data_IF_127751152219
#
_entry.id   IF_127751152219
#
_cell.length_a   1.000
_cell.length_b   1.000
_cell.length_c   1.000
_cell.angle_alpha   90.00
_cell.angle_beta   90.00
_cell.angle_gamma   90.00
#
_symmetry.space_group_name_H-M   'P 1'
#
loop_
_entity.id
_entity.type
_entity.pdbx_description
1 polymer ?
#
# COMPACT_ATOMS: atom_id res chain seq x y z
N UNK A 1 -30.62 1.88 -26.28
CA UNK A 1 -29.71 2.91 -26.01
C UNK A 1 -29.73 2.77 -24.61
N UNK A 2 -28.61 2.63 -23.49
CA UNK A 2 -29.23 3.03 -22.56
C UNK A 2 -29.05 3.78 -21.58
N UNK A 3 -30.42 4.28 -20.99
CA UNK A 3 -30.27 5.02 -20.30
C UNK A 3 -29.69 5.34 -18.66
N UNK A 4 -28.35 5.99 -18.98
CA UNK A 4 -28.03 6.65 -17.91
C UNK A 4 -28.48 7.35 -17.18
N UNK A 5 -29.05 6.95 -15.74
CA UNK A 5 -29.85 7.71 -15.06
C UNK A 5 -28.77 9.39 -14.78
N UNK A 6 -29.39 10.06 -15.12
CA UNK A 6 -29.00 11.72 -15.12
C UNK A 6 -27.92 11.83 -13.23
N UNK A 7 -29.44 11.34 -12.62
CA UNK A 7 -28.51 11.59 -11.13
C UNK A 7 -27.55 10.69 -10.69
N UNK A 8 -27.16 10.01 -11.61
CA UNK A 8 -26.48 8.82 -11.71
C UNK A 8 -24.77 9.76 -11.68
N UNK A 9 -24.80 10.24 -12.89
CA UNK A 9 -23.81 10.94 -13.07
C UNK A 9 -23.26 12.12 -12.72
N UNK A 10 -24.69 13.44 -11.75
CA UNK A 10 -24.35 13.89 -11.36
C UNK A 10 -23.61 13.50 -9.69
N UNK A 11 -23.40 12.32 -9.28
CA UNK A 11 -22.93 11.72 -8.00
C UNK A 11 -21.60 11.38 -8.44
N UNK A 12 -20.71 11.41 -9.54
CA UNK A 12 -19.48 10.97 -10.03
C UNK A 12 -18.51 12.18 -9.33
N UNK A 13 -18.54 13.11 -9.95
CA UNK A 13 -18.11 14.52 -9.37
C UNK A 13 -17.49 14.21 -7.32
N UNK A 14 -18.84 14.23 -6.46
CA UNK A 14 -18.68 13.80 -5.35
C UNK A 14 -17.43 12.09 -5.07
N UNK A 15 -18.04 11.32 -5.85
CA UNK A 15 -16.77 9.74 -5.93
C UNK A 15 -15.78 10.06 -5.52
N UNK A 16 -15.07 10.50 -6.88
CA UNK A 16 -13.77 10.93 -7.24
C UNK A 16 -13.61 11.59 -5.76
N UNK A 17 -13.67 12.73 -5.82
CA UNK A 17 -13.25 13.61 -4.32
C UNK A 17 -12.65 12.63 -3.09
N UNK A 18 -14.23 12.05 -2.85
CA UNK A 18 -13.76 10.71 -2.17
C UNK A 18 -12.52 10.52 -2.25
N UNK A 19 -12.85 9.54 -3.10
CA UNK A 19 -11.80 8.64 -3.41
C UNK A 19 -10.20 9.29 -3.68
N UNK A 20 -10.39 10.24 -3.68
CA UNK A 20 -8.35 11.32 -3.77
C UNK A 20 -8.61 11.25 -2.16
N UNK A 21 -9.11 11.80 -1.75
CA UNK A 21 -9.14 12.39 0.25
C UNK A 21 -8.79 10.95 1.04
N UNK A 22 -9.59 9.63 -0.11
CA UNK A 22 -9.11 8.35 0.87
C UNK A 22 -7.68 7.84 0.61
N UNK A 23 -7.39 7.99 -0.60
CA UNK A 23 -6.10 7.65 -0.94
C UNK A 23 -4.59 8.45 -1.02
N UNK A 24 -4.69 9.62 -0.64
CA UNK A 24 -4.05 11.04 0.38
C UNK A 24 -4.17 10.63 1.92
N UNK A 25 -5.36 9.91 2.66
CA UNK A 25 -5.32 9.43 4.02
C UNK A 25 -4.14 7.95 3.92
N UNK A 26 -4.85 7.12 2.72
CA UNK A 26 -4.17 5.93 3.24
C UNK A 26 -2.43 6.22 2.53
N UNK A 27 -2.28 7.05 1.88
CA UNK A 27 -0.54 7.53 1.95
C UNK A 27 -0.03 8.45 2.42
N UNK A 28 -0.97 8.82 3.52
CA UNK A 28 -0.39 9.53 4.36
C UNK A 28 -0.05 8.30 5.86
N UNK A 29 -0.81 7.53 6.07
CA UNK A 29 -1.06 6.49 7.05
C UNK A 29 0.10 5.41 6.45
N UNK A 30 0.49 5.12 5.28
CA UNK A 30 1.56 4.29 5.14
C UNK A 30 2.83 4.78 4.83
N UNK A 31 3.19 5.69 4.82
CA UNK A 31 4.42 6.95 5.35
C UNK A 31 4.57 7.15 6.85
N UNK A 32 3.46 6.94 7.69
CA UNK A 32 3.91 6.93 9.15
C UNK A 32 4.04 5.35 9.53
N UNK A 33 3.20 4.28 9.03
CA UNK A 33 3.82 3.10 9.20
C UNK A 33 5.15 2.23 8.59
N UNK A 34 5.49 2.97 7.95
CA UNK A 34 7.13 2.77 6.93
C UNK A 34 8.09 3.24 8.16
N UNK A 35 7.56 4.45 8.48
CA UNK A 35 8.80 5.59 9.96
C UNK A 35 8.58 4.69 10.74
N UNK A 36 7.87 3.34 11.11
CA UNK A 36 7.27 2.81 12.86
C UNK A 36 8.74 1.28 12.10
N UNK A 37 8.30 0.59 11.17
CA UNK A 37 8.71 -0.62 10.69
C UNK A 37 10.44 -0.15 10.77
N UNK A 38 11.04 1.42 9.88
CA UNK A 38 12.18 1.56 10.23
C UNK A 38 12.79 2.01 11.36
N UNK A 39 12.24 2.28 12.57
CA UNK A 39 12.70 2.14 13.34
C UNK A 39 12.37 0.75 14.26
N UNK A 40 11.55 -0.19 14.34
CA UNK A 40 11.66 -1.18 14.35
C UNK A 40 12.81 -2.02 14.32
N UNK A 41 13.04 -2.00 12.77
CA UNK A 41 14.26 -2.72 12.09
C UNK A 41 15.57 -2.03 12.64
N UNK A 42 15.83 -0.88 13.01
CA UNK A 42 17.00 -0.41 13.57
C UNK A 42 17.11 -1.05 14.85
N UNK A 43 15.97 -0.83 16.01
CA UNK A 43 15.79 -1.59 17.31
C UNK A 43 15.68 -2.96 17.01
N UNK A 44 15.95 -3.67 16.46
CA UNK A 44 16.50 -5.26 16.24
C UNK A 44 17.79 -5.21 15.87
N UNK A 45 18.13 -4.12 15.43
CA UNK A 45 20.02 -4.40 15.14
C UNK A 45 20.22 -4.48 13.86
N UNK A 46 19.28 -4.19 13.11
CA UNK A 46 19.43 -3.69 11.33
C UNK A 46 20.13 -2.62 11.09
N UNK A 47 21.47 -2.24 9.91
CA UNK A 47 21.78 -0.92 9.89
C UNK A 47 20.75 -0.56 9.14
N UNK A 48 21.21 1.51 9.52
CA UNK A 48 20.26 2.48 9.16
C UNK A 48 20.19 2.22 7.52
N UNK A 49 20.83 1.64 6.47
CA UNK A 49 20.89 2.14 5.24
C UNK A 49 19.77 0.96 4.95
N UNK A 50 20.44 -0.74 5.29
CA UNK A 50 19.18 -1.79 5.39
C UNK A 50 17.78 -0.91 5.56
N UNK A 51 17.63 -0.72 6.65
CA UNK A 51 16.62 -0.51 7.33
C UNK A 51 15.60 0.86 6.24
N UNK A 52 16.68 1.57 5.80
CA UNK A 52 15.80 2.56 5.40
C UNK A 52 15.13 2.40 3.81
N UNK A 53 16.01 1.51 2.99
CA UNK A 53 15.99 0.32 2.01
C UNK A 53 14.28 -0.36 1.75
N UNK A 54 14.03 -1.35 3.12
CA UNK A 54 12.87 -1.94 3.29
C UNK A 54 11.97 -1.35 3.79
N UNK A 55 12.22 0.20 4.61
CA UNK A 55 10.75 0.74 4.88
C UNK A 55 10.55 1.45 3.12
N UNK A 56 11.30 2.11 2.60
CA UNK A 56 10.99 2.81 1.32
C UNK A 56 9.91 1.55 0.84
N UNK A 57 10.61 0.45 0.24
CA UNK A 57 9.91 -0.53 -0.24
C UNK A 57 8.78 -0.58 -0.14
N UNK A 58 8.32 -0.88 1.63
CA UNK A 58 7.12 -1.18 1.93
C UNK A 58 6.57 -0.07 1.83
N UNK A 59 6.86 1.21 1.95
CA UNK A 59 6.13 2.40 1.60
C UNK A 59 5.38 2.39 -0.18
N UNK A 60 6.36 1.76 -1.12
CA UNK A 60 5.95 2.10 -2.51
C UNK A 60 4.71 0.52 -2.98
N UNK A 61 4.71 -0.19 -1.82
CA UNK A 61 4.00 -1.85 -2.12
C UNK A 61 2.88 -1.80 -1.22
N UNK A 62 2.73 -0.76 0.23
CA UNK A 62 1.76 -1.29 1.06
C UNK A 62 1.76 -2.54 1.50
N UNK A 63 2.69 -3.36 1.46
CA UNK A 63 2.45 -4.81 1.65
C UNK A 63 3.72 -5.70 2.45
N UNK A 64 3.65 -5.63 3.50
CA UNK A 64 5.33 -6.75 3.91
C UNK A 64 5.53 -8.16 3.45
N UNK A 65 4.05 -8.42 2.77
CA UNK A 65 4.07 -9.77 1.76
C UNK A 65 5.06 -9.69 0.52
N UNK A 66 4.91 -8.61 -0.23
CA UNK A 66 5.21 -8.42 -1.59
C UNK A 66 6.92 -7.72 -1.49
N UNK A 67 6.87 -6.98 0.39
CA UNK A 67 8.54 -6.65 0.44
C UNK A 67 9.24 -7.79 0.41
N UNK A 68 8.82 -8.85 1.44
CA UNK A 68 9.23 -10.80 1.32
C UNK A 68 9.75 -11.11 -0.07
N UNK A 69 8.62 -11.25 -0.21
CA UNK A 69 8.57 -12.03 -1.38
C UNK A 69 9.58 -11.31 -2.67
N UNK A 70 9.71 -9.80 -3.04
CA UNK A 70 10.56 -9.21 -3.96
C UNK A 70 12.27 -9.63 -3.01
N UNK A 71 12.45 -9.74 -1.90
CA UNK A 71 13.88 -9.54 -1.17
C UNK A 71 14.59 -10.73 -0.97
N UNK A 72 13.57 -12.04 -1.37
CA UNK A 72 13.95 -13.44 -0.84
C UNK A 72 14.16 -13.96 -2.44
N UNK A 73 13.67 -13.41 -3.67
CA UNK A 73 14.21 -13.75 -4.91
C UNK A 73 13.64 -15.29 -5.57
N UNK A 74 12.01 -15.17 -4.59
CA UNK A 74 11.31 -16.57 -5.25
C UNK A 74 10.21 -15.49 -5.78
N UNK A 75 9.32 -16.25 -7.13
CA UNK A 75 8.73 -16.18 -7.58
C UNK A 75 7.51 -16.56 -6.68
N UNK A 76 7.38 -16.17 -5.36
CA UNK A 76 6.09 -16.80 -4.56
C UNK A 76 4.99 -16.77 -5.11
N UNK A 77 4.51 -16.92 -6.47
CA UNK A 77 2.53 -17.47 -6.75
C UNK A 77 2.21 -17.67 -5.21
N UNK A 78 2.02 -16.89 -4.61
CA UNK A 78 0.73 -16.72 -3.69
C UNK A 78 -0.61 -16.40 -4.10
N UNK A 79 -1.01 -17.13 -5.10
CA UNK A 79 -2.08 -16.48 -6.22
C UNK A 79 -2.72 -18.14 -5.95
N UNK A 80 -2.44 -18.81 -5.60
CA UNK A 80 -3.09 -20.09 -5.12
C UNK A 80 -3.34 -20.62 -3.56
N UNK A 81 -3.41 -20.15 -2.60
CA UNK A 81 -3.41 -20.58 -0.99
C UNK A 81 -3.95 -19.38 -0.54
N UNK A 82 -5.78 -19.56 -0.30
CA UNK A 82 -6.52 -18.44 0.54
C UNK A 82 -7.32 -17.72 0.00
N UNK A 83 -8.47 -18.53 -0.63
CA UNK A 83 -9.61 -17.50 -0.59
C UNK A 83 -9.67 -16.79 0.67
N UNK A 84 -10.29 -15.67 0.97
CA UNK A 84 -10.98 -15.02 2.28
C UNK A 84 -10.89 -13.41 2.12
#
# INVERSE_FOLDING_TARGET
MSDIPLGAIARVPGLVIRLVFTAMRFKRRAKKSAKMLRRAMMKGGMSREMASQLAARYEESFSIRELIGKTTGEEFHLSSFIPF
#
